data_IF_372519912870
#
_entry.id   IF_372519912870
#
_cell.length_a   1.000
_cell.length_b   1.000
_cell.length_c   1.000
_cell.angle_alpha   90.00
_cell.angle_beta   90.00
_cell.angle_gamma   90.00
#
_symmetry.space_group_name_H-M   'P 1'
#
loop_
_entity.id
_entity.type
_entity.pdbx_description
1 polymer ?
#
# COMPACT_ATOMS: atom_id res chain seq x y z
N UNK A 1 -52.89 4.68 -50.32
CA UNK A 1 -53.38 6.84 -49.79
C UNK A 1 -52.49 6.87 -48.15
N UNK A 2 -51.98 8.16 -47.78
CA UNK A 2 -51.10 8.18 -46.38
C UNK A 2 -52.08 8.50 -45.46
N UNK A 3 -52.30 7.79 -44.64
CA UNK A 3 -52.42 8.41 -43.16
C UNK A 3 -50.79 7.88 -42.26
N UNK A 4 -50.22 9.08 -42.24
CA UNK A 4 -48.87 8.51 -41.05
C UNK A 4 -49.11 9.42 -40.21
N UNK A 5 -49.91 9.01 -38.66
CA UNK A 5 -50.16 9.86 -37.46
C UNK A 5 -48.33 10.27 -37.27
N UNK A 6 -48.81 11.45 -37.13
CA UNK A 6 -47.45 11.83 -36.24
C UNK A 6 -47.49 12.37 -34.91
N UNK A 7 -46.19 11.36 -34.48
CA UNK A 7 -46.24 11.71 -32.69
C UNK A 7 -45.23 12.70 -32.83
N UNK A 8 -45.16 13.80 -32.25
CA UNK A 8 -44.46 14.79 -32.38
C UNK A 8 -43.14 14.26 -30.94
N UNK A 9 -42.51 13.95 -31.50
CA UNK A 9 -41.29 14.13 -30.94
C UNK A 9 -40.50 15.05 -30.26
N UNK A 10 -40.92 15.99 -29.31
CA UNK A 10 -40.41 16.50 -28.82
C UNK A 10 -38.77 16.41 -28.40
N UNK A 11 -37.81 16.44 -28.97
CA UNK A 11 -36.56 16.10 -28.32
C UNK A 11 -36.18 17.35 -27.05
N UNK A 12 -36.40 16.64 -25.51
CA UNK A 12 -35.97 16.93 -24.83
C UNK A 12 -34.56 16.87 -24.25
N UNK A 13 -34.02 17.73 -25.35
CA UNK A 13 -32.62 18.22 -24.81
C UNK A 13 -31.91 17.28 -23.29
N UNK A 14 -31.29 16.06 -23.46
CA UNK A 14 -30.12 15.54 -22.44
C UNK A 14 -28.77 15.95 -23.19
N UNK A 15 -29.02 17.08 -22.50
CA UNK A 15 -27.41 18.04 -22.70
C UNK A 15 -26.38 16.97 -21.35
N UNK A 16 -25.91 15.84 -21.96
CA UNK A 16 -25.19 15.31 -21.24
C UNK A 16 -23.97 16.21 -21.53
N UNK A 17 -23.43 16.30 -20.01
CA UNK A 17 -22.39 17.21 -19.53
C UNK A 17 -21.26 16.05 -19.83
N UNK A 18 -20.58 16.33 -20.78
CA UNK A 18 -19.21 16.00 -21.31
C UNK A 18 -18.35 16.54 -20.16
N UNK A 19 -17.67 15.84 -18.63
CA UNK A 19 -17.19 16.11 -17.96
C UNK A 19 -15.45 16.64 -18.84
N UNK A 20 -15.62 17.75 -18.93
CA UNK A 20 -14.21 18.10 -19.89
C UNK A 20 -13.32 17.60 -18.34
N UNK A 21 -12.38 16.58 -18.45
CA UNK A 21 -11.02 16.11 -18.19
C UNK A 21 -10.45 17.03 -18.32
N UNK A 22 -10.09 18.51 -17.66
CA UNK A 22 -9.06 19.16 -17.76
C UNK A 22 -7.61 18.21 -17.72
N UNK A 23 -7.04 17.96 -19.23
CA UNK A 23 -5.98 17.27 -19.12
C UNK A 23 -5.08 18.27 -19.17
N UNK A 24 -3.71 18.43 -17.98
CA UNK A 24 -2.86 19.18 -17.84
C UNK A 24 -1.86 18.89 -18.56
N UNK A 25 -1.79 20.27 -19.58
CA UNK A 25 -0.36 19.59 -20.21
C UNK A 25 0.68 19.18 -19.86
N UNK A 26 1.42 18.25 -21.06
CA UNK A 26 2.18 17.52 -20.64
C UNK A 26 3.74 18.08 -20.16
N UNK A 27 3.63 19.03 -20.66
CA UNK A 27 4.90 20.26 -20.06
C UNK A 27 4.78 20.93 -18.85
N UNK A 28 3.81 20.42 -17.79
CA UNK A 28 3.29 20.48 -16.89
C UNK A 28 3.23 19.15 -15.31
N UNK A 29 4.03 17.76 -16.03
CA UNK A 29 4.01 17.11 -15.45
C UNK A 29 5.06 16.83 -15.17
N UNK A 30 5.03 16.28 -14.06
CA UNK A 30 6.91 15.95 -13.59
C UNK A 30 8.05 15.35 -13.82
N UNK A 31 8.85 15.71 -14.09
CA UNK A 31 10.07 15.10 -14.87
C UNK A 31 10.34 13.69 -14.18
N UNK A 32 10.10 13.07 -13.44
CA UNK A 32 10.83 12.25 -12.13
C UNK A 32 9.31 11.57 -11.92
N UNK A 33 9.02 10.31 -11.85
CA UNK A 33 7.86 9.32 -10.86
C UNK A 33 8.95 8.39 -10.19
N UNK A 34 8.35 8.03 -8.63
CA UNK A 34 8.95 6.99 -7.76
C UNK A 34 7.83 6.08 -8.02
N UNK A 35 8.24 4.72 -8.48
CA UNK A 35 7.43 3.90 -8.18
C UNK A 35 7.18 2.66 -7.11
N UNK A 36 6.75 2.79 -6.26
CA UNK A 36 6.50 2.05 -5.27
C UNK A 36 6.45 0.87 -5.73
N UNK A 37 7.10 -0.90 -5.70
CA UNK A 37 6.40 -1.75 -5.96
C UNK A 37 5.74 -2.31 -4.47
N UNK A 38 4.77 -3.20 -4.95
CA UNK A 38 3.77 -3.67 -3.29
C UNK A 38 3.30 -4.87 -3.69
N UNK A 39 3.47 -5.63 -4.86
CA UNK A 39 2.60 -6.89 -4.90
C UNK A 39 3.45 -7.81 -4.11
N UNK A 40 4.67 -8.04 -3.83
CA UNK A 40 5.52 -8.44 -2.27
C UNK A 40 4.42 -8.72 -1.28
N UNK A 41 3.80 -7.75 -0.93
CA UNK A 41 3.13 -7.37 0.60
C UNK A 41 1.42 -6.93 -0.06
N UNK A 42 1.45 -5.95 -0.37
CA UNK A 42 0.06 -5.97 -0.71
C UNK A 42 -0.78 -7.01 -1.38
N UNK A 43 -0.56 -6.91 -2.91
CA UNK A 43 -0.70 -8.07 -3.25
C UNK A 43 -0.40 -9.28 -3.24
N UNK A 44 0.54 -10.58 -2.31
CA UNK A 44 -0.07 -11.24 -1.72
C UNK A 44 -0.25 -11.40 -0.65
N UNK A 45 -0.63 -10.49 -0.60
CA UNK A 45 -1.72 -10.54 1.40
C UNK A 45 -3.13 -10.64 0.72
N UNK A 46 -3.74 -10.12 -0.33
CA UNK A 46 -5.02 -10.72 -0.80
C UNK A 46 -5.46 -11.59 -1.66
N UNK A 47 -3.79 -12.69 -1.72
CA UNK A 47 -4.01 -13.71 -2.34
C UNK A 47 -4.54 -14.95 -1.90
N UNK A 48 -5.59 -15.77 -2.42
CA UNK A 48 -6.28 -17.14 -1.94
C UNK A 48 -5.46 -18.33 -1.49
N UNK A 49 -4.33 -18.32 -2.23
CA UNK A 49 -3.25 -19.48 -1.69
C UNK A 49 -2.02 -18.52 -1.11
N UNK A 50 -1.38 -19.22 -0.27
CA UNK A 50 -0.17 -18.94 0.81
C UNK A 50 1.01 -19.14 -0.04
N UNK A 51 1.86 -18.16 -0.46
CA UNK A 51 2.85 -18.54 -1.09
C UNK A 51 4.51 -18.59 -0.25
N UNK A 52 4.91 -20.04 -0.96
CA UNK A 52 6.12 -20.05 0.49
C UNK A 52 7.24 -19.26 0.42
N UNK A 53 7.90 -19.32 1.31
CA UNK A 53 9.22 -18.19 1.79
C UNK A 53 9.83 -17.61 0.58
N UNK A 54 10.59 -18.96 0.13
CA UNK A 54 11.62 -19.36 -1.19
C UNK A 54 11.08 -18.15 -2.38
N UNK A 55 9.51 -18.92 -2.44
CA UNK A 55 9.27 -17.91 -3.65
C UNK A 55 8.92 -16.83 -3.95
N UNK A 56 8.58 -16.33 -2.36
CA UNK A 56 8.55 -14.78 -2.10
C UNK A 56 9.96 -13.65 -1.84
N UNK A 57 10.75 -14.56 -1.66
CA UNK A 57 12.43 -13.94 -1.65
C UNK A 57 12.80 -13.73 -2.77
N UNK A 58 12.51 -15.07 -3.94
CA UNK A 58 12.70 -15.14 -5.23
C UNK A 58 11.95 -14.40 -5.95
N UNK A 59 11.19 -13.38 -5.99
CA UNK A 59 10.43 -12.50 -6.35
C UNK A 59 10.81 -11.29 -5.95
N UNK A 60 11.24 -11.00 -4.59
CA UNK A 60 11.88 -9.59 -4.26
C UNK A 60 13.21 -9.23 -4.79
N UNK A 61 13.95 -10.34 -4.96
CA UNK A 61 15.43 -10.60 -5.28
C UNK A 61 15.23 -10.08 -6.99
N UNK A 62 14.24 -10.51 -7.89
CA UNK A 62 13.82 -10.52 -9.33
C UNK A 62 13.47 -9.06 -9.21
N UNK A 63 12.47 -8.49 -8.41
CA UNK A 63 11.84 -7.27 -8.71
C UNK A 63 13.30 -6.33 -8.08
N UNK A 64 14.24 -6.51 -7.32
CA UNK A 64 15.21 -5.53 -7.18
C UNK A 64 16.06 -5.27 -8.46
N UNK A 65 16.07 -6.54 -9.24
CA UNK A 65 17.34 -6.55 -10.50
C UNK A 65 17.00 -5.21 -11.55
N UNK A 66 15.45 -5.14 -11.70
CA UNK A 66 14.89 -4.05 -12.96
C UNK A 66 14.69 -2.90 -12.64
N UNK A 67 15.66 -2.16 -11.36
CA UNK A 67 15.99 -0.85 -11.08
C UNK A 67 15.18 0.27 -10.38
N UNK A 68 13.87 -0.66 -9.80
CA UNK A 68 12.91 -0.30 -8.63
C UNK A 68 14.31 0.16 -8.06
N UNK A 69 13.39 1.34 -7.51
CA UNK A 69 13.82 2.03 -6.19
C UNK A 69 13.05 2.07 -4.47
N UNK A 70 11.85 1.03 -4.83
CA UNK A 70 11.23 1.07 -4.03
C UNK A 70 10.64 -0.49 -3.41
N UNK A 71 10.34 -1.70 -2.83
CA UNK A 71 9.99 -2.70 -2.98
C UNK A 71 9.33 -3.06 -1.51
N UNK A 72 7.89 -2.67 -1.23
CA UNK A 72 7.23 -2.92 -0.21
C UNK A 72 7.55 -4.57 -0.11
N UNK A 73 8.58 -5.41 0.52
CA UNK A 73 8.65 -6.71 0.83
C UNK A 73 7.80 -7.41 1.43
N UNK A 74 7.15 -6.81 2.69
CA UNK A 74 6.47 -7.65 3.82
C UNK A 74 5.88 -6.83 4.77
N UNK A 75 4.86 -7.43 5.88
CA UNK A 75 4.25 -6.71 6.80
C UNK A 75 4.44 -7.68 8.27
N UNK A 76 5.07 -7.03 9.05
CA UNK A 76 4.86 -7.65 10.49
C UNK A 76 3.88 -7.64 10.77
N UNK A 77 2.64 -8.23 11.12
CA UNK A 77 1.34 -8.87 11.48
C UNK A 77 1.15 -9.42 11.82
N UNK A 78 -0.06 -9.84 12.58
CA UNK A 78 -0.15 -11.18 13.77
C UNK A 78 -0.49 -12.18 12.19
N UNK A 79 0.26 -13.17 12.32
CA UNK A 79 -0.08 -14.52 11.52
C UNK A 79 -1.34 -15.11 11.64
N UNK A 80 -1.70 -15.06 12.83
CA UNK A 80 -2.82 -15.74 12.79
C UNK A 80 -4.30 -14.59 11.96
N UNK A 81 -3.78 -13.03 11.74
CA UNK A 81 -4.87 -12.32 10.88
C UNK A 81 -4.51 -12.13 9.63
N UNK A 82 -3.36 -12.27 9.21
CA UNK A 82 -2.84 -12.19 7.90
C UNK A 82 -1.36 -13.72 7.71
N UNK A 83 -2.34 -15.46 7.83
CA UNK A 83 -1.81 -16.20 7.38
C UNK A 83 -0.31 -15.88 6.54
N UNK A 84 -0.65 -15.18 5.02
CA UNK A 84 0.20 -14.92 3.98
C UNK A 84 1.42 -14.17 4.47
N UNK A 85 1.40 -13.58 5.51
CA UNK A 85 2.88 -13.06 6.17
C UNK A 85 3.25 -13.76 6.89
N UNK A 86 2.97 -14.79 7.28
CA UNK A 86 4.14 -15.46 8.57
C UNK A 86 5.20 -15.77 8.22
N UNK A 87 5.84 -15.49 7.54
CA UNK A 87 7.28 -15.59 6.82
C UNK A 87 7.98 -14.48 7.03
N UNK A 88 7.31 -13.45 7.27
CA UNK A 88 8.32 -12.11 7.26
C UNK A 88 9.11 -12.56 7.70
N UNK A 89 9.72 -12.77 8.46
CA UNK A 89 10.95 -12.66 9.13
C UNK A 89 12.01 -13.35 8.46
N UNK A 90 11.65 -13.90 7.84
CA UNK A 90 12.45 -15.50 6.85
C UNK A 90 12.86 -14.58 5.88
N UNK A 91 11.50 -13.90 5.09
CA UNK A 91 12.03 -13.10 4.07
C UNK A 91 13.01 -12.21 4.10
N UNK A 92 12.81 -10.96 5.28
CA UNK A 92 13.42 -10.46 5.31
C UNK A 92 14.74 -10.24 6.00
N UNK A 93 15.54 -11.45 6.15
CA UNK A 93 16.60 -11.96 6.94
C UNK A 93 16.93 -12.33 5.14
N UNK A 94 16.00 -13.05 4.06
CA UNK A 94 17.18 -14.00 3.32
C UNK A 94 17.27 -13.12 1.60
N UNK A 95 16.34 -11.96 1.85
CA UNK A 95 16.58 -11.12 0.21
C UNK A 95 18.02 -10.76 0.58
N UNK A 96 18.21 -10.59 -1.19
CA UNK A 96 19.56 -9.66 -0.92
C UNK A 96 18.93 -8.74 -1.09
N UNK A 97 19.28 -7.60 0.03
CA UNK A 97 19.44 -6.00 -0.33
C UNK A 97 20.28 -5.08 -1.04
N UNK A 98 20.08 -4.70 -2.02
CA UNK A 98 20.28 -4.02 -3.15
C UNK A 98 20.80 -2.62 -2.67
N UNK A 99 22.21 -1.62 -2.20
CA UNK A 99 22.22 -0.55 -2.01
C UNK A 99 21.88 0.31 -2.85
N UNK A 100 20.88 1.45 -2.19
CA UNK A 100 19.99 2.12 -3.43
C UNK A 100 18.70 1.45 -3.16
N UNK A 101 18.05 0.62 -2.75
CA UNK A 101 16.89 0.26 -3.18
C UNK A 101 16.54 0.48 -1.76
N UNK A 102 15.67 0.88 -1.32
CA UNK A 102 14.50 0.83 -0.50
C UNK A 102 13.61 -0.64 -0.04
N UNK A 103 13.22 -1.91 0.64
CA UNK A 103 12.82 -2.20 1.27
C UNK A 103 12.16 -1.83 2.31
N UNK A 104 10.72 -1.74 2.57
CA UNK A 104 9.94 -1.12 3.15
C UNK A 104 9.50 -2.41 3.80
N UNK A 105 8.45 -2.33 5.31
CA UNK A 105 7.48 -3.47 5.47
C UNK A 105 6.64 -2.56 6.37
N UNK A 106 5.48 -3.11 6.08
CA UNK A 106 4.44 -2.79 7.14
C UNK A 106 4.10 -3.24 8.52
N UNK A 107 4.34 -2.00 9.03
CA UNK A 107 4.39 -2.16 11.07
C UNK A 107 3.09 -1.73 11.73
N UNK A 108 1.71 -2.32 11.94
CA UNK A 108 0.99 -1.77 12.60
C UNK A 108 0.55 -1.57 14.04
N UNK A 109 1.83 -1.83 14.89
CA UNK A 109 1.71 -1.88 16.07
C UNK A 109 3.41 -1.65 16.19
N UNK A 110 3.75 -1.09 17.65
CA UNK A 110 5.10 -1.24 18.05
C UNK A 110 5.73 -2.57 18.26
N UNK A 111 5.12 -4.15 18.43
CA UNK A 111 5.74 -5.11 18.80
C UNK A 111 6.48 -5.44 17.17
N UNK A 112 5.00 -4.74 15.66
CA UNK A 112 5.64 -5.28 15.11
C UNK A 112 7.03 -4.06 14.07
N UNK A 113 6.62 -3.07 14.38
CA UNK A 113 7.99 -2.68 14.47
C UNK A 113 9.40 -2.76 15.21
N UNK A 114 9.48 -2.93 16.39
CA UNK A 114 10.46 -3.83 17.05
C UNK A 114 10.84 -5.06 16.05
N UNK A 115 10.18 -5.80 15.47
CA UNK A 115 10.57 -6.91 15.30
C UNK A 115 10.96 -6.72 13.62
N UNK A 116 10.48 -6.06 12.65
CA UNK A 116 10.57 -5.42 11.93
C UNK A 116 12.69 -5.12 12.47
N UNK A 117 12.66 -3.77 12.87
CA UNK A 117 13.83 -3.91 13.32
C UNK A 117 14.92 -4.57 13.29
N UNK A 118 14.69 -5.59 14.20
CA UNK A 118 15.50 -6.93 14.27
C UNK A 118 16.05 -7.76 13.16
N UNK A 119 15.29 -7.55 12.23
CA UNK A 119 15.11 -8.21 10.87
C UNK A 119 15.89 -7.10 9.89
N UNK A 120 16.68 -6.44 10.34
CA UNK A 120 17.02 -5.45 9.41
C UNK A 120 16.49 -4.61 8.84
N UNK A 121 15.05 -4.10 8.74
CA UNK A 121 14.26 -3.02 8.17
C UNK A 121 14.88 -1.77 8.49
N UNK A 122 14.85 -0.90 7.55
CA UNK A 122 15.69 0.34 7.66
C UNK A 122 14.31 1.65 7.09
N UNK A 123 13.63 0.94 6.77
CA UNK A 123 12.05 1.42 6.49
C UNK A 123 10.57 0.83 6.61
N UNK A 124 10.04 1.72 7.45
CA UNK A 124 8.55 1.16 7.97
C UNK A 124 7.12 2.15 7.94
N UNK A 125 6.45 0.98 6.91
CA UNK A 125 5.21 1.60 6.50
C UNK A 125 4.25 1.61 7.88
N UNK A 126 3.18 2.83 7.93
CA UNK A 126 1.79 2.54 9.16
C UNK A 126 0.68 2.53 7.89
N UNK A 127 -0.25 1.94 8.49
CA UNK A 127 -1.51 2.01 7.88
C UNK A 127 -2.75 2.88 8.39
N UNK A 128 -2.87 4.03 7.74
CA UNK A 128 -4.58 4.54 8.63
C UNK A 128 -5.64 4.34 7.58
N UNK A 129 -6.60 5.05 8.46
CA UNK A 129 -7.78 4.74 7.47
C UNK A 129 -8.68 6.51 7.82
N UNK A 130 -9.47 7.11 6.67
CA UNK A 130 -9.97 8.20 6.66
C UNK A 130 -11.62 7.81 6.93
N UNK A 131 -12.24 6.34 7.42
CA UNK A 131 -13.25 5.89 7.78
C UNK A 131 -13.64 4.88 9.23
N UNK A 132 -14.08 5.73 9.47
CA UNK A 132 -14.50 5.45 11.07
C UNK A 132 -14.89 3.18 10.68
N UNK A 133 -15.60 3.33 9.79
CA UNK A 133 -16.13 2.29 9.22
C UNK A 133 -15.14 1.56 8.62
N UNK A 134 -14.36 2.07 8.23
CA UNK A 134 -13.19 0.75 7.66
C UNK A 134 -12.14 0.63 8.61
N UNK A 135 -11.81 1.55 9.41
CA UNK A 135 -11.24 1.32 10.71
C UNK A 135 -11.14 0.01 11.79
N UNK A 136 -12.71 0.33 11.88
CA UNK A 136 -13.01 -0.55 12.68
C UNK A 136 -13.32 -2.31 12.47
N UNK A 137 -13.13 -2.31 10.96
CA UNK A 137 -13.31 -3.33 10.36
C UNK A 137 -11.96 -4.09 10.10
N UNK A 138 -11.07 -3.16 9.87
CA UNK A 138 -9.54 -3.69 9.43
C UNK A 138 -8.84 -3.82 10.67
N UNK A 139 -9.20 -2.67 11.46
CA UNK A 139 -7.71 -2.57 12.77
C UNK A 139 -9.06 -2.81 14.32
N UNK A 140 -9.83 -2.69 14.46
CA UNK A 140 -10.86 -3.15 15.52
C UNK A 140 -11.11 -1.71 16.39
N UNK A 141 -10.77 -1.04 15.49
CA UNK A 141 -10.80 0.65 16.46
C UNK A 141 -11.08 2.13 15.82
N UNK A 142 -11.16 3.02 16.34
CA UNK A 142 -11.52 4.15 16.07
C UNK A 142 -10.49 4.95 14.91
N UNK A 143 -10.64 5.93 13.97
CA UNK A 143 -9.77 6.69 13.84
C UNK A 143 -8.42 7.11 14.80
N UNK A 144 -9.29 8.46 15.84
CA UNK A 144 -8.38 8.38 16.65
C UNK A 144 -7.56 7.42 17.74
N UNK A 145 -7.78 6.28 18.10
CA UNK A 145 -7.25 5.20 18.55
C UNK A 145 -6.13 4.66 18.05
N UNK A 146 -6.07 4.60 16.32
CA UNK A 146 -5.56 3.89 15.74
C UNK A 146 -4.25 5.13 15.53
N UNK A 147 -4.89 6.49 15.40
CA UNK A 147 -3.76 7.00 15.31
C UNK A 147 -2.65 7.59 16.41
N UNK A 148 -3.16 7.55 17.93
CA UNK A 148 -2.44 7.03 19.00
C UNK A 148 -1.63 5.94 19.27
N UNK A 149 -2.39 5.06 18.50
CA UNK A 149 -1.05 3.75 18.63
C UNK A 149 0.03 3.75 17.62
N UNK A 150 -0.27 4.92 16.29
CA UNK A 150 1.07 5.18 15.60
C UNK A 150 1.92 6.05 15.88
N UNK A 151 1.55 6.73 16.94
CA UNK A 151 1.92 7.38 17.72
C UNK A 151 3.29 7.23 18.26
N UNK A 152 3.06 5.91 19.25
CA UNK A 152 4.60 5.54 19.75
C UNK A 152 5.07 4.55 18.63
N UNK A 153 4.59 4.04 17.25
CA UNK A 153 5.44 3.59 16.31
C UNK A 153 6.82 5.15 15.90
N UNK A 154 5.75 5.98 15.85
CA UNK A 154 6.62 7.06 15.14
C UNK A 154 7.48 7.67 15.99
N UNK A 155 7.21 7.61 17.06
CA UNK A 155 7.75 8.15 18.13
C UNK A 155 9.55 7.13 18.13
N UNK A 156 8.61 5.83 18.29
CA UNK A 156 10.20 4.81 18.36
C UNK A 156 11.28 4.57 17.06
N UNK A 157 10.63 5.08 15.58
CA UNK A 157 11.37 5.19 14.64
C UNK A 157 11.94 6.56 15.01
N UNK A 158 11.38 7.61 15.22
CA UNK A 158 12.34 9.29 15.54
C UNK A 158 13.55 8.72 16.32
N UNK A 159 13.31 8.00 17.49
CA UNK A 159 14.33 7.85 18.79
C UNK A 159 15.59 6.87 17.63
N UNK A 160 15.42 6.17 17.18
CA UNK A 160 15.97 5.36 15.43
C UNK A 160 16.75 6.03 14.54
N UNK A 161 16.11 7.25 14.38
CA UNK A 161 16.55 7.81 13.10
C UNK A 161 17.57 8.70 13.19
N UNK A 162 18.55 8.19 14.04
CA UNK A 162 20.02 8.66 13.92
C UNK A 162 20.83 8.19 12.93
N UNK A 163 19.93 6.88 12.69
CA UNK A 163 20.66 5.68 11.59
C UNK A 163 19.70 5.95 10.68
N UNK A 164 19.50 6.69 9.17
CA UNK A 164 19.00 6.94 8.26
C UNK A 164 17.82 5.96 7.99
N UNK A 165 16.48 6.08 8.68
CA UNK A 165 15.38 5.10 8.88
C UNK A 165 14.05 6.39 8.62
N UNK A 166 13.37 6.01 7.43
CA UNK A 166 11.63 6.80 7.20
C UNK A 166 10.95 6.00 7.19
N UNK A 167 9.48 6.32 7.66
CA UNK A 167 8.05 6.10 7.86
C UNK A 167 7.59 6.38 5.99
N UNK A 168 7.23 5.41 5.70
CA UNK A 168 5.60 5.98 5.05
C UNK A 168 4.66 5.68 5.37
N UNK A 169 3.88 6.65 5.47
CA UNK A 169 2.41 6.62 5.86
C UNK A 169 1.78 6.35 4.76
N UNK A 170 0.95 5.18 4.38
CA UNK A 170 0.09 4.44 3.67
C UNK A 170 -1.16 4.67 4.06
N UNK A 171 -2.27 5.38 3.40
CA UNK A 171 -3.56 5.63 3.15
C UNK A 171 -4.62 4.96 2.83
N UNK A 172 -5.13 3.98 2.93
CA UNK A 172 -5.83 3.24 1.79
C UNK A 172 -7.20 2.45 1.85
N UNK A 173 -7.91 1.65 1.08
CA UNK A 173 -8.86 1.19 1.09
C UNK A 173 -9.07 0.23 0.90
N UNK A 174 -9.38 -0.91 1.35
CA UNK A 174 -9.32 -2.16 1.26
C UNK A 174 -10.54 -2.35 0.53
N UNK A 175 -11.05 -2.36 -0.74
CA UNK A 175 -12.22 -2.85 -1.46
C UNK A 175 -12.44 -4.58 -0.80
N UNK A 176 -13.48 -4.44 -0.08
CA UNK A 176 -13.82 -5.73 0.34
C UNK A 176 -14.55 -6.14 -0.77
#
# INVERSE_FOLDING_TARGET
>A
MKNRLKVDFTARMIRTSLRQFSSKPISQLVKKVKIVEVGPRDGLQNETRIVPAETKIKLIDMLSEIGLQSIEATSFVSPKWVPQMADHDDVMRRIKKIPGISYPALTPNLKGFEAAMDCGVKEVAIFGAASESFSRKNINCSISESLQRFEAVCEAARKKQHSSERICFLCGRLSI
#
